data_IF_988807545077
#
_entry.id   IF_988807545077
#
_cell.length_a   1.000
_cell.length_b   1.000
_cell.length_c   1.000
_cell.angle_alpha   90.00
_cell.angle_beta   90.00
_cell.angle_gamma   90.00
#
_symmetry.space_group_name_H-M   'P 1'
#
loop_
_entity.id
_entity.type
_entity.pdbx_description
1 polymer ?
#
# COMPACT_ATOMS: atom_id res chain seq x y z
N UNK A 1 2.68 -13.43 5.64
CA UNK A 1 4.37 -13.78 7.06
C UNK A 1 3.47 -14.13 7.55
N UNK A 2 3.77 -15.02 8.52
CA UNK A 2 3.45 -15.48 10.07
C UNK A 2 3.82 -14.59 10.83
N UNK A 3 2.86 -14.16 11.62
CA UNK A 3 3.27 -13.81 12.97
C UNK A 3 4.13 -14.88 13.87
N UNK A 4 5.09 -14.09 14.72
CA UNK A 4 5.68 -15.39 16.08
C UNK A 4 4.77 -15.51 16.88
N UNK A 5 4.92 -16.74 17.18
CA UNK A 5 4.35 -17.41 18.52
C UNK A 5 4.11 -16.37 19.72
N UNK A 6 5.21 -16.03 20.07
CA UNK A 6 5.45 -15.08 20.77
C UNK A 6 4.28 -13.42 20.57
N UNK A 7 4.28 -13.17 19.67
CA UNK A 7 3.31 -12.35 19.21
C UNK A 7 2.04 -12.50 19.53
N UNK A 8 1.48 -13.79 19.02
CA UNK A 8 0.53 -14.54 19.35
C UNK A 8 -0.16 -14.84 20.51
N UNK A 9 1.03 -15.32 21.43
CA UNK A 9 0.91 -15.25 23.05
C UNK A 9 -0.04 -14.13 23.58
N UNK A 10 0.63 -13.19 23.04
CA UNK A 10 0.10 -11.53 23.59
C UNK A 10 -0.74 -11.28 23.25
N UNK A 11 -1.21 -11.00 21.97
CA UNK A 11 -2.36 -11.20 21.10
C UNK A 11 -3.70 -12.06 21.70
N UNK A 12 -3.14 -12.91 22.04
CA UNK A 12 -4.48 -13.40 22.79
C UNK A 12 -4.74 -13.00 24.55
N UNK A 13 -3.83 -12.81 25.40
CA UNK A 13 -3.94 -11.88 26.47
C UNK A 13 -4.97 -10.65 25.93
N UNK A 14 -4.57 -9.89 24.88
CA UNK A 14 -4.94 -8.70 24.91
C UNK A 14 -6.61 -9.34 24.07
N UNK A 15 -7.06 -10.32 23.34
CA UNK A 15 -8.61 -10.88 23.21
C UNK A 15 -9.60 -11.21 24.53
N UNK A 16 -8.39 -11.68 25.08
CA UNK A 16 -8.94 -12.46 26.66
C UNK A 16 -9.32 -11.13 27.81
N UNK A 17 -8.61 -9.71 27.48
CA UNK A 17 -8.54 -8.44 28.50
C UNK A 17 -7.69 -9.10 29.65
N UNK A 18 -6.81 -9.81 29.29
CA UNK A 18 -6.07 -10.27 31.47
C UNK A 18 -4.99 -9.35 31.20
N UNK A 19 -4.54 -9.60 32.48
CA UNK A 19 -3.17 -8.37 33.18
C UNK A 19 -1.83 -8.90 31.98
N UNK A 20 -1.17 -7.93 31.75
CA UNK A 20 -1.38 -6.47 32.26
C UNK A 20 -2.47 -5.66 31.39
N UNK A 21 -3.33 -6.10 30.51
CA UNK A 21 -3.84 -5.47 29.38
C UNK A 21 -5.10 -4.80 29.73
N UNK A 22 -4.81 -4.12 31.14
CA UNK A 22 -6.66 -3.74 31.84
C UNK A 22 -7.22 -2.64 30.85
N UNK A 23 -6.37 -2.03 29.97
CA UNK A 23 -7.30 -1.82 28.76
C UNK A 23 -8.00 -1.95 27.80
N UNK A 24 -7.78 -3.01 27.46
CA UNK A 24 -8.97 -4.02 26.93
C UNK A 24 -9.69 -4.45 27.95
N UNK A 25 -11.12 -4.64 26.67
CA UNK A 25 -12.48 -5.24 27.71
C UNK A 25 -12.04 -6.74 27.76
N UNK A 26 -12.39 -6.80 29.04
CA UNK A 26 -13.01 -8.41 29.26
C UNK A 26 -13.22 -9.07 28.61
N UNK A 27 -12.93 -10.56 28.40
CA UNK A 27 -13.93 -11.44 27.60
C UNK A 27 -13.76 -12.70 28.03
N UNK A 28 -15.54 -13.36 28.22
CA UNK A 28 -15.56 -14.79 29.15
C UNK A 28 -15.68 -15.42 27.94
N UNK A 29 -15.61 -16.56 28.53
CA UNK A 29 -15.56 -18.46 26.76
C UNK A 29 -16.79 -17.45 26.25
N UNK A 30 -17.95 -16.81 26.78
CA UNK A 30 -19.19 -16.55 25.88
C UNK A 30 -18.49 -15.45 24.77
N UNK A 31 -17.86 -14.86 25.22
CA UNK A 31 -17.43 -13.69 24.92
C UNK A 31 -16.06 -13.78 23.64
N UNK A 32 -15.79 -14.58 24.18
CA UNK A 32 -13.98 -14.95 23.07
C UNK A 32 -15.55 -15.90 22.03
N UNK A 33 -16.20 -16.76 22.06
CA UNK A 33 -17.00 -17.32 21.04
C UNK A 33 -17.66 -16.32 20.07
N UNK A 34 -18.69 -14.91 20.49
CA UNK A 34 -18.97 -14.08 20.14
C UNK A 34 -17.70 -13.51 19.17
N UNK A 35 -16.54 -12.77 19.90
CA UNK A 35 -15.48 -12.20 19.17
C UNK A 35 -15.10 -12.96 17.55
N UNK A 36 -14.70 -14.24 17.96
CA UNK A 36 -14.25 -15.07 16.71
C UNK A 36 -15.60 -15.30 15.76
N UNK A 37 -17.46 -15.21 16.06
CA UNK A 37 -17.98 -14.99 15.09
C UNK A 37 -18.33 -13.01 14.27
N UNK A 38 -17.81 -12.31 14.98
CA UNK A 38 -18.25 -10.80 14.69
C UNK A 38 -17.28 -10.77 13.78
N UNK A 39 -16.39 -11.78 13.06
CA UNK A 39 -15.20 -11.98 11.98
C UNK A 39 -15.69 -13.06 11.37
N UNK A 40 -16.84 -13.77 11.36
CA UNK A 40 -17.24 -14.93 10.17
C UNK A 40 -16.57 -16.29 11.02
N UNK A 41 -15.88 -16.22 11.69
CA UNK A 41 -14.93 -17.63 12.44
C UNK A 41 -16.02 -18.44 13.17
N UNK A 42 -16.33 -19.52 13.13
CA UNK A 42 -17.09 -20.62 13.65
C UNK A 42 -16.81 -21.03 14.78
N UNK A 43 -15.59 -20.62 15.50
CA UNK A 43 -14.89 -21.19 16.65
C UNK A 43 -15.88 -21.03 17.74
N UNK A 44 -16.09 -21.74 18.54
CA UNK A 44 -16.97 -22.05 19.69
C UNK A 44 -15.85 -22.29 21.16
N UNK A 45 -15.86 -21.52 22.41
CA UNK A 45 -14.49 -21.88 23.15
C UNK A 45 -15.21 -23.65 23.75
N UNK A 46 -14.26 -23.76 24.32
CA UNK A 46 -14.82 -25.18 24.48
C UNK A 46 -14.72 -25.75 26.13
N UNK A 47 -14.37 -24.47 26.69
CA UNK A 47 -14.15 -24.44 28.56
C UNK A 47 -13.33 -24.86 29.13
N UNK A 48 -11.75 -24.84 27.89
CA UNK A 48 -10.33 -24.65 28.41
C UNK A 48 -10.09 -23.70 28.74
N UNK A 49 -8.47 -23.13 29.31
CA UNK A 49 -8.07 -21.63 29.75
C UNK A 49 -8.28 -20.84 28.26
N UNK A 50 -8.89 -19.85 28.49
CA UNK A 50 -9.01 -18.69 27.92
C UNK A 50 -8.28 -18.29 26.98
N UNK A 51 -6.61 -17.94 27.34
CA UNK A 51 -5.28 -17.73 27.28
C UNK A 51 -4.86 -18.84 26.24
N UNK A 52 -5.34 -19.72 26.40
CA UNK A 52 -4.81 -21.15 25.88
C UNK A 52 -5.41 -21.55 24.01
N UNK A 53 -6.59 -21.26 24.51
CA UNK A 53 -8.21 -21.53 23.62
C UNK A 53 -7.92 -20.24 22.11
N UNK A 54 -7.75 -19.23 23.17
CA UNK A 54 -7.18 -17.95 22.13
C UNK A 54 -6.06 -17.92 21.33
N UNK A 55 -4.83 -18.77 22.04
CA UNK A 55 -3.83 -18.84 21.29
C UNK A 55 -3.61 -20.12 20.15
N UNK A 56 -4.40 -21.26 20.03
CA UNK A 56 -4.62 -21.96 19.53
C UNK A 56 -5.25 -21.69 18.25
N UNK A 57 -6.85 -20.97 18.57
CA UNK A 57 -7.47 -20.49 17.57
C UNK A 57 -6.12 -19.66 16.62
N UNK A 58 -5.33 -19.08 17.03
CA UNK A 58 -4.89 -18.04 15.98
C UNK A 58 -3.46 -18.49 15.34
N UNK A 59 -3.14 -19.32 16.14
CA UNK A 59 -1.83 -20.13 15.71
C UNK A 59 -2.56 -21.13 14.74
N UNK A 60 -4.05 -21.76 14.40
CA UNK A 60 -4.23 -22.45 13.26
C UNK A 60 -4.55 -21.22 12.32
N UNK A 61 -5.52 -19.90 12.46
CA UNK A 61 -5.38 -18.54 11.79
C UNK A 61 -3.75 -18.18 10.92
N UNK A 62 -2.87 -18.40 11.65
CA UNK A 62 -1.75 -17.93 11.45
C UNK A 62 -1.03 -19.10 10.67
N UNK A 63 -1.34 -20.39 10.43
CA UNK A 63 -1.35 -21.24 9.34
C UNK A 63 -2.04 -21.59 7.81
N UNK A 64 -3.17 -20.39 7.91
CA UNK A 64 -3.84 -19.93 6.75
C UNK A 64 -3.01 -19.80 5.89
N UNK A 65 -2.69 -20.24 4.04
CA UNK A 65 -2.07 -19.00 3.18
C UNK A 65 -2.07 -17.67 3.01
N UNK A 66 -1.10 -16.95 2.96
CA UNK A 66 -1.51 -15.56 2.92
C UNK A 66 -1.94 -15.11 1.87
N UNK A 67 -2.45 -13.97 1.08
CA UNK A 67 -2.84 -13.00 0.20
C UNK A 67 -2.05 -12.18 -0.48
N UNK A 68 -0.98 -11.64 0.33
CA UNK A 68 0.01 -10.79 0.29
C UNK A 68 1.38 -11.00 1.14
N UNK A 69 2.45 -10.91 0.26
CA UNK A 69 3.78 -11.47 1.00
C UNK A 69 3.84 -10.87 2.94
N UNK A 70 3.87 -9.19 2.44
CA UNK A 70 3.99 -8.84 3.52
C UNK A 70 2.80 -8.61 5.13
N UNK A 71 1.74 -9.35 4.67
CA UNK A 71 0.40 -9.14 5.50
C UNK A 71 0.73 -10.76 6.31
N UNK A 72 -0.25 -11.08 7.29
CA UNK A 72 -0.73 -11.79 7.82
C UNK A 72 -1.85 -12.12 7.14
N UNK A 73 -2.08 -13.94 7.22
CA UNK A 73 -3.52 -14.45 6.62
C UNK A 73 -4.81 -13.21 7.18
N UNK A 74 -5.92 -13.45 6.38
CA UNK A 74 -6.74 -12.26 6.27
C UNK A 74 -7.45 -12.56 7.30
N UNK A 75 -7.87 -13.61 8.22
CA UNK A 75 -8.11 -13.76 9.31
C UNK A 75 -7.42 -13.79 10.79
N UNK A 76 -6.52 -13.62 10.74
CA UNK A 76 -5.53 -13.02 11.26
C UNK A 76 -5.20 -10.90 11.60
N UNK A 77 -5.44 -10.42 10.31
CA UNK A 77 -5.68 -9.15 10.02
C UNK A 77 -6.71 -9.04 10.17
N UNK A 78 -8.27 -9.60 10.21
CA UNK A 78 -9.42 -9.60 11.02
C UNK A 78 -9.25 -9.50 12.29
N UNK A 79 -8.91 -10.45 13.44
CA UNK A 79 -8.89 -10.85 14.12
C UNK A 79 -8.24 -9.26 14.90
N UNK A 80 -7.04 -8.85 14.18
CA UNK A 80 -6.38 -7.68 15.22
C UNK A 80 -6.87 -6.53 14.66
N UNK A 81 -7.76 -6.34 13.81
CA UNK A 81 -8.81 -5.27 13.83
C UNK A 81 -9.81 -5.50 14.28
N UNK A 82 -10.28 -6.01 14.81
CA UNK A 82 -11.47 -6.63 15.68
C UNK A 82 -11.10 -6.73 16.79
N UNK A 83 -10.10 -6.84 17.60
CA UNK A 83 -9.67 -6.72 18.45
C UNK A 83 -9.50 -4.92 19.05
N UNK A 84 -9.48 -4.27 18.06
CA UNK A 84 -9.37 -2.57 18.33
C UNK A 84 -10.11 -2.10 18.06
N UNK A 85 -12.01 -3.14 17.37
CA UNK A 85 -12.88 -2.39 16.96
C UNK A 85 -13.57 -1.46 18.39
N UNK A 86 -13.79 -0.12 17.45
CA UNK A 86 -14.18 1.01 18.59
C UNK A 86 -15.48 0.87 19.44
N UNK A 87 -16.31 -0.46 18.63
CA UNK A 87 -17.58 -0.81 19.59
C UNK A 87 -17.30 -1.47 20.62
N UNK A 88 -16.35 -1.94 20.99
CA UNK A 88 -15.90 -3.15 22.26
C UNK A 88 -15.23 -1.31 23.07
N UNK A 89 -14.90 -0.53 23.12
CA UNK A 89 -14.75 0.77 23.57
C UNK A 89 -15.26 1.93 24.11
N UNK A 90 -16.35 1.99 23.01
CA UNK A 90 -17.74 2.46 23.66
C UNK A 90 -18.85 1.91 24.28
N UNK A 91 -19.04 0.90 24.74
CA UNK A 91 -19.89 0.24 25.56
C UNK A 91 -19.26 0.67 26.64
N UNK A 92 -18.35 0.14 27.01
CA UNK A 92 -17.36 -0.18 27.91
C UNK A 92 -17.08 1.53 28.71
N UNK A 93 -17.68 2.54 28.25
CA UNK A 93 -17.70 4.03 28.65
C UNK A 93 -17.07 4.67 30.16
N UNK A 94 -17.73 3.95 30.73
CA UNK A 94 -18.12 3.94 32.43
C UNK A 94 -16.61 3.13 33.17
N UNK A 95 -15.92 2.26 32.08
CA UNK A 95 -14.42 1.88 32.83
C UNK A 95 -14.10 3.12 32.44
N UNK A 96 -12.88 3.68 33.42
CA UNK A 96 -12.07 4.49 32.65
C UNK A 96 -10.67 3.71 32.51
N UNK A 97 -10.12 2.56 32.57
CA UNK A 97 -9.18 2.14 32.36
C UNK A 97 -9.37 1.12 30.80
N UNK A 98 -10.76 1.16 30.57
CA UNK A 98 -11.23 0.64 28.93
C UNK A 98 -10.25 1.54 28.46
N UNK A 99 -10.00 1.66 27.08
CA UNK A 99 -8.90 2.65 26.33
C UNK A 99 -8.51 2.36 25.05
N UNK A 100 -9.21 2.79 24.06
CA UNK A 100 -8.61 2.26 22.69
C UNK A 100 -7.07 3.16 22.13
N UNK A 101 -7.05 4.20 22.86
CA UNK A 101 -5.38 4.78 22.13
C UNK A 101 -4.55 3.97 22.56
N UNK A 102 -4.51 3.42 23.96
CA UNK A 102 -3.59 2.87 24.35
C UNK A 102 -3.89 1.11 24.27
N UNK A 103 -4.90 0.43 24.05
CA UNK A 103 -4.87 -1.01 23.05
C UNK A 103 -4.61 -0.46 21.49
N UNK A 104 -4.20 0.56 20.77
CA UNK A 104 -3.62 0.40 19.59
C UNK A 104 -1.67 0.55 20.21
N UNK A 105 -2.05 1.69 21.09
CA UNK A 105 -0.54 1.68 21.31
C UNK A 105 0.21 0.47 21.72
N UNK A 106 -0.64 -0.34 22.53
CA UNK A 106 0.21 -1.61 23.03
C UNK A 106 0.20 -2.35 21.65
N UNK A 107 -0.95 -2.69 20.50
CA UNK A 107 -0.70 -3.71 19.98
C UNK A 107 0.41 -3.63 18.75
N UNK A 108 0.71 -2.01 18.75
CA UNK A 108 1.64 -1.64 17.85
C UNK A 108 3.30 -1.48 17.89
N UNK A 109 3.31 -1.74 19.32
CA UNK A 109 4.46 -1.82 20.10
C UNK A 109 5.17 -3.16 19.77
N UNK A 110 4.31 -4.38 20.04
CA UNK A 110 4.59 -5.55 19.76
C UNK A 110 4.57 -6.12 18.21
N UNK A 111 3.56 -5.56 17.42
CA UNK A 111 3.54 -6.33 15.50
C UNK A 111 4.63 -5.19 15.01
N UNK A 112 5.37 -4.43 15.39
CA UNK A 112 6.00 -3.46 14.51
C UNK A 112 7.27 -4.13 14.63
N UNK A 113 8.13 -4.86 15.44
CA UNK A 113 9.01 -6.06 15.46
C UNK A 113 9.22 -6.67 13.92
N UNK A 114 7.68 -7.11 13.39
CA UNK A 114 7.48 -8.10 12.02
C UNK A 114 7.50 -6.94 10.80
N UNK A 115 7.71 -5.69 10.89
CA UNK A 115 7.62 -4.77 10.16
C UNK A 115 5.75 -4.69 9.53
N UNK A 116 5.13 -4.43 10.98
CA UNK A 116 3.57 -4.12 11.09
C UNK A 116 3.27 -3.01 11.86
N UNK A 117 1.77 -2.35 11.40
CA UNK A 117 1.44 -1.05 11.94
C UNK A 117 0.04 -1.29 12.22
N UNK A 118 -0.92 -1.00 13.00
CA UNK A 118 -2.56 -1.02 12.98
C UNK A 118 -2.51 0.69 13.11
N UNK A 119 -3.58 1.50 12.17
CA UNK A 119 -3.31 2.68 11.82
C UNK A 119 -5.28 3.39 11.82
N UNK A 120 -5.34 3.71 13.43
CA UNK A 120 -6.41 4.85 13.40
C UNK A 120 -7.10 5.57 12.65
N UNK A 121 -8.13 5.61 12.16
CA UNK A 121 -8.99 6.59 11.71
C UNK A 121 -9.68 7.74 12.31
N UNK A 122 -9.18 8.70 12.17
CA UNK A 122 -9.73 9.55 13.39
C UNK A 122 -10.99 10.19 13.05
N UNK A 123 -11.85 9.88 12.12
CA UNK A 123 -13.18 10.23 11.53
C UNK A 123 -14.18 9.12 12.60
N UNK A 124 -13.91 8.24 12.27
CA UNK A 124 -14.50 7.04 12.95
C UNK A 124 -14.36 6.03 13.72
N UNK A 125 -12.93 6.27 14.10
CA UNK A 125 -12.17 5.76 14.87
C UNK A 125 -12.02 4.03 14.78
N UNK A 126 -12.14 3.80 13.36
CA UNK A 126 -12.03 2.31 12.76
C UNK A 126 -10.65 2.24 12.82
N UNK A 127 -9.84 0.76 12.68
CA UNK A 127 -8.58 0.55 12.88
C UNK A 127 -8.44 -0.18 11.49
N UNK A 128 -7.13 -0.08 11.29
CA UNK A 128 -6.97 -0.76 9.79
C UNK A 128 -5.47 -1.43 9.91
N UNK A 129 -4.90 -2.49 9.74
CA UNK A 129 -3.80 -3.26 9.63
C UNK A 129 -2.88 -2.96 8.26
N UNK A 130 -1.98 -2.53 8.51
CA UNK A 130 -0.62 -2.54 7.22
C UNK A 130 0.89 -3.11 7.68
N UNK A 131 1.19 -3.39 6.62
CA UNK A 131 3.00 -3.69 5.88
C UNK A 131 3.83 -2.37 6.43
N UNK A 132 4.85 -2.26 7.61
CA UNK A 132 5.54 -0.94 7.55
C UNK A 132 6.04 -0.39 5.85
N UNK A 133 6.13 -1.37 5.33
CA UNK A 133 6.77 -1.35 3.93
C UNK A 133 5.67 -1.20 2.89
N UNK A 134 4.76 -0.73 3.12
CA UNK A 134 3.43 -0.37 2.28
C UNK A 134 3.17 1.31 2.96
N UNK A 135 3.62 1.45 4.30
CA UNK A 135 3.51 2.83 4.68
C UNK A 135 5.03 3.53 4.28
N UNK A 136 6.32 2.64 3.83
CA UNK A 136 7.64 3.13 3.88
C UNK A 136 7.87 3.92 1.86
N UNK A 137 7.18 2.76 1.37
CA UNK A 137 7.19 3.75 -0.14
C UNK A 137 6.02 5.19 0.12
N UNK A 138 5.67 5.49 1.36
CA UNK A 138 5.14 6.56 1.42
C UNK A 138 6.00 7.86 2.79
N UNK A 139 6.96 6.86 3.18
CA UNK A 139 7.55 8.07 4.44
C UNK A 139 9.58 8.23 3.69
N UNK A 140 9.73 9.71 3.12
CA UNK A 140 10.55 10.13 3.76
C UNK A 140 10.30 11.39 3.58
N UNK A 141 9.95 12.02 4.91
CA UNK A 141 9.52 12.96 5.91
C UNK A 141 9.00 13.42 6.68
N UNK A 142 9.89 13.47 7.79
CA UNK A 142 9.71 13.89 9.37
C UNK A 142 9.00 15.23 9.08
N UNK A 143 7.46 15.61 9.33
CA UNK A 143 7.22 16.50 10.34
C UNK A 143 5.84 16.64 10.31
N UNK A 144 5.13 16.64 11.25
CA UNK A 144 3.90 16.87 12.31
C UNK A 144 2.74 17.14 11.14
N UNK A 145 2.16 16.56 10.07
CA UNK A 145 0.71 16.48 9.77
C UNK A 145 0.15 15.18 10.29
N UNK A 146 -1.30 15.09 10.65
CA UNK A 146 -2.06 14.23 10.63
C UNK A 146 -1.82 13.34 9.27
N UNK A 147 -1.31 12.30 9.64
CA UNK A 147 -1.31 10.64 8.48
C UNK A 147 -2.91 10.71 8.32
N UNK A 148 -3.91 11.86 7.75
CA UNK A 148 -4.67 11.04 6.90
C UNK A 148 -4.67 10.29 6.37
N UNK A 149 -5.14 8.99 6.22
CA UNK A 149 -5.77 8.05 5.15
C UNK A 149 -6.24 8.16 4.32
N UNK A 150 -6.04 9.10 2.97
CA UNK A 150 -7.06 9.04 1.88
C UNK A 150 -7.50 7.71 1.45
N UNK A 151 -8.63 6.96 1.47
CA UNK A 151 -9.09 6.54 1.16
C UNK A 151 -9.85 6.59 -0.53
N UNK A 152 -9.40 5.60 -1.89
CA UNK A 152 -9.64 6.01 -2.94
C UNK A 152 -10.47 5.15 -3.53
N UNK A 153 -11.77 5.28 -3.42
CA UNK A 153 -12.52 4.36 -4.39
C UNK A 153 -12.95 5.23 -5.60
N UNK A 154 -12.75 5.10 -6.73
CA UNK A 154 -12.58 4.81 -8.25
C UNK A 154 -13.82 4.92 -8.48
N UNK A 155 -14.95 5.60 -9.46
CA UNK A 155 -16.31 5.15 -10.00
C UNK A 155 -15.68 4.68 -10.92
N UNK A 156 -15.32 5.42 -11.81
CA UNK A 156 -14.72 5.12 -13.24
C UNK A 156 -13.65 4.01 -13.77
N UNK A 157 -12.93 3.34 -12.74
CA UNK A 157 -11.82 2.29 -12.87
C UNK A 157 -12.36 1.35 -11.65
N UNK A 158 -11.87 0.23 -11.80
CA UNK A 158 -11.76 -0.91 -11.25
C UNK A 158 -10.63 -0.98 -10.87
N UNK A 159 -10.76 -1.49 -9.45
CA UNK A 159 -9.80 -2.22 -8.63
C UNK A 159 -8.91 -3.24 -9.26
N UNK A 160 -7.70 -3.30 -10.05
CA UNK A 160 -7.44 -4.60 -10.84
C UNK A 160 -7.04 -5.38 -9.30
N UNK A 161 -7.25 -7.02 -9.92
CA UNK A 161 -7.08 -7.93 -9.22
C UNK A 161 -5.52 -8.47 -8.94
N UNK A 162 -4.64 -7.82 -9.86
CA UNK A 162 -3.24 -8.05 -9.84
C UNK A 162 -2.48 -7.16 -8.71
N UNK A 163 -2.04 -7.20 -8.06
CA UNK A 163 -0.77 -6.93 -7.39
C UNK A 163 -0.19 -6.27 -7.86
N UNK A 164 0.40 -5.47 -7.59
CA UNK A 164 2.23 -4.25 -7.68
C UNK A 164 3.05 -5.53 -7.82
N UNK A 165 3.76 -4.80 -9.18
CA UNK A 165 4.83 -5.67 -9.73
C UNK A 165 6.15 -4.46 -9.06
N UNK A 166 7.03 -4.67 -8.40
CA UNK A 166 8.33 -4.52 -7.98
C UNK A 166 9.08 -4.12 -9.09
N UNK A 167 9.50 -5.04 -10.33
CA UNK A 167 10.11 -4.69 -11.69
C UNK A 167 9.21 -3.70 -12.85
N UNK A 168 7.89 -3.72 -12.74
CA UNK A 168 6.87 -3.21 -13.66
C UNK A 168 7.46 -1.57 -13.67
N UNK A 169 7.60 -1.05 -15.31
CA UNK A 169 7.71 0.47 -15.53
C UNK A 169 6.62 0.80 -16.37
N UNK A 170 6.00 1.70 -15.86
CA UNK A 170 4.91 2.00 -16.91
C UNK A 170 5.56 3.58 -17.43
N UNK A 171 5.25 3.66 -18.91
CA UNK A 171 5.91 4.76 -19.79
C UNK A 171 4.28 5.22 -20.67
N UNK A 172 4.08 6.62 -19.87
CA UNK A 172 2.90 7.71 -20.17
C UNK A 172 3.95 8.70 -21.57
N UNK A 173 2.92 8.28 -22.83
CA UNK A 173 4.35 9.21 -24.02
C UNK A 173 3.32 9.57 -24.78
N UNK A 174 3.06 10.19 -25.87
CA UNK A 174 2.58 10.24 -27.30
C UNK A 174 2.96 9.09 -28.27
N UNK A 175 2.00 8.68 -28.79
CA UNK A 175 1.97 7.56 -29.68
C UNK A 175 2.35 8.03 -31.22
N UNK A 176 3.37 9.01 -31.44
CA UNK A 176 3.52 9.46 -32.64
C UNK A 176 4.80 8.76 -33.11
N UNK A 177 5.21 8.31 -34.46
CA UNK A 177 6.56 7.81 -34.41
C UNK A 177 7.52 8.62 -34.16
N UNK A 178 7.73 9.43 -33.86
CA UNK A 178 8.67 10.44 -33.59
C UNK A 178 9.23 10.19 -32.57
N UNK A 179 8.33 9.42 -31.07
CA UNK A 179 8.65 9.15 -29.87
C UNK A 179 9.23 7.53 -30.34
N UNK A 180 9.30 6.58 -31.20
CA UNK A 180 9.87 5.27 -31.06
C UNK A 180 11.15 5.23 -30.23
N UNK A 181 11.98 6.38 -30.62
CA UNK A 181 13.40 5.88 -30.65
C UNK A 181 13.28 6.58 -28.88
N UNK A 182 12.44 7.56 -28.70
CA UNK A 182 12.31 7.94 -27.04
C UNK A 182 11.71 6.52 -26.52
N UNK A 183 10.92 5.89 -26.85
CA UNK A 183 10.26 4.42 -26.60
C UNK A 183 11.86 3.66 -26.30
N UNK A 184 12.23 3.35 -27.35
CA UNK A 184 13.50 2.46 -27.24
C UNK A 184 14.30 2.91 -26.28
N UNK A 185 15.04 4.06 -26.33
CA UNK A 185 15.98 4.11 -25.26
C UNK A 185 15.22 4.05 -23.96
N UNK A 186 13.84 4.83 -23.44
CA UNK A 186 13.86 4.14 -22.21
C UNK A 186 13.63 2.32 -21.83
N UNK A 187 13.47 1.90 -22.97
CA UNK A 187 13.31 0.39 -23.01
C UNK A 187 14.67 -0.35 -22.38
N UNK A 188 15.66 0.25 -22.82
CA UNK A 188 17.02 0.18 -22.98
C UNK A 188 17.80 0.52 -21.88
N UNK A 189 17.38 1.28 -20.94
CA UNK A 189 17.16 1.93 -19.50
C UNK A 189 16.94 1.04 -18.65
N UNK A 190 15.48 0.29 -18.79
CA UNK A 190 14.59 -0.74 -18.31
C UNK A 190 15.53 -1.86 -18.30
N UNK A 191 15.80 -2.66 -19.76
CA UNK A 191 16.34 -3.75 -19.98
C UNK A 191 17.77 -3.62 -18.75
N UNK A 192 18.60 -2.79 -18.90
CA UNK A 192 19.73 -2.78 -18.10
C UNK A 192 19.86 -2.78 -16.77
N UNK A 193 18.44 -2.21 -16.06
CA UNK A 193 17.86 -2.81 -14.82
C UNK A 193 17.74 -3.78 -13.96
N UNK A 194 16.99 -4.71 -15.16
CA UNK A 194 16.39 -6.15 -14.77
C UNK A 194 14.69 -5.44 -14.83
N UNK A 195 14.74 -4.38 -15.51
CA UNK A 195 12.82 -3.94 -15.14
C UNK A 195 12.23 -4.06 -16.83
N UNK A 196 10.85 -4.42 -16.36
CA UNK A 196 9.87 -4.70 -17.64
C UNK A 196 9.50 -3.40 -18.09
N UNK A 197 9.92 -2.83 -18.82
CA UNK A 197 9.38 -1.13 -19.27
C UNK A 197 8.14 -1.88 -20.50
N UNK A 198 6.95 -1.34 -20.08
CA UNK A 198 5.43 -1.49 -20.64
C UNK A 198 5.04 0.06 -21.15
N UNK A 199 4.83 0.06 -22.38
CA UNK A 199 3.98 1.28 -22.62
C UNK A 199 2.38 1.02 -22.91
N UNK A 200 1.90 2.30 -22.39
CA UNK A 200 -0.01 2.35 -22.63
C UNK A 200 -0.88 1.91 -23.19
N UNK A 201 -0.08 2.01 -24.56
CA UNK A 201 -0.95 1.50 -26.00
C UNK A 201 -0.21 0.13 -26.35
N UNK A 202 0.83 -0.56 -25.89
CA UNK A 202 0.65 -1.64 -26.14
C UNK A 202 -0.33 -2.58 -25.51
N UNK A 203 -1.15 -2.59 -24.91
CA UNK A 203 -2.01 -3.26 -24.16
C UNK A 203 -3.56 -3.27 -24.51
N UNK A 204 -3.55 -4.27 -24.99
CA UNK A 204 -4.97 -4.96 -24.70
C UNK A 204 -5.88 -5.98 -24.30
N UNK A 205 -6.01 -5.74 -23.35
CA UNK A 205 -7.08 -6.37 -22.06
C UNK A 205 -8.09 -6.06 -21.50
N UNK A 206 -8.75 -4.97 -21.45
CA UNK A 206 -9.95 -4.62 -20.96
C UNK A 206 -10.29 -4.39 -22.38
N UNK A 207 -11.87 -4.23 -22.93
CA UNK A 207 -12.83 -3.29 -23.33
C UNK A 207 -12.57 -1.54 -23.62
N UNK A 208 -12.01 -1.49 -22.22
CA UNK A 208 -12.04 -0.21 -22.25
C UNK A 208 -10.60 0.47 -21.91
N UNK A 209 -9.71 1.26 -22.91
CA UNK A 209 -8.57 2.18 -22.94
C UNK A 209 -8.11 2.57 -21.46
N UNK A 210 -8.65 3.17 -20.88
CA UNK A 210 -8.49 3.80 -19.89
C UNK A 210 -8.31 3.34 -18.58
N UNK A 211 -8.89 2.12 -18.87
CA UNK A 211 -8.69 0.92 -17.55
C UNK A 211 -7.54 0.15 -17.68
N UNK A 212 -7.06 -0.05 -18.94
CA UNK A 212 -5.38 -0.92 -18.87
C UNK A 212 -4.59 0.00 -18.86
N UNK A 213 -4.67 1.66 -18.95
CA UNK A 213 -4.02 2.35 -18.67
C UNK A 213 -3.66 2.38 -17.21
N UNK A 214 -4.83 2.25 -16.38
CA UNK A 214 -5.49 2.81 -14.61
C UNK A 214 -4.65 1.28 -14.66
N UNK A 215 -5.20 0.30 -14.90
CA UNK A 215 -4.28 -1.24 -14.44
C UNK A 215 -2.62 -0.95 -14.81
N UNK A 216 -2.43 -0.56 -15.90
CA UNK A 216 -0.78 -0.21 -15.70
C UNK A 216 -0.02 0.33 -14.90
N UNK A 217 -0.68 1.85 -14.46
CA UNK A 217 -0.03 2.39 -13.32
C UNK A 217 -0.38 2.13 -12.43
N UNK A 218 -1.44 1.44 -12.16
CA UNK A 218 -1.48 0.43 -10.52
C UNK A 218 -0.80 -0.23 -10.13
N UNK A 219 0.03 -1.23 -11.34
CA UNK A 219 0.69 -2.09 -10.94
C UNK A 219 1.84 -1.76 -11.11
N UNK A 220 2.51 -0.43 -11.94
CA UNK A 220 3.68 -0.13 -11.61
C UNK A 220 4.09 0.12 -10.49
N UNK A 221 5.79 -0.26 -10.51
CA UNK A 221 6.73 0.52 -9.19
C UNK A 221 7.01 2.12 -9.74
N UNK A 222 6.69 2.04 -10.87
CA UNK A 222 7.81 3.78 -11.55
C UNK A 222 7.01 3.88 -12.68
N UNK A 223 6.42 5.10 -12.65
CA UNK A 223 5.48 5.58 -13.78
C UNK A 223 6.99 6.79 -14.55
N UNK A 224 6.89 6.59 -15.92
CA UNK A 224 7.54 7.61 -16.83
C UNK A 224 6.70 8.28 -17.70
N UNK A 225 6.55 9.31 -17.16
CA UNK A 225 5.36 10.53 -18.27
C UNK A 225 6.92 11.18 -19.51
N UNK A 226 6.36 11.26 -20.16
CA UNK A 226 6.70 12.11 -22.04
C UNK A 226 6.01 13.28 -21.53
N UNK A 227 6.01 14.63 -21.25
CA UNK A 227 5.29 16.08 -21.55
C UNK A 227 5.43 16.89 -22.84
N UNK A 228 6.37 16.09 -23.65
CA UNK A 228 6.54 16.39 -24.90
C UNK A 228 5.28 16.85 -25.73
N UNK A 229 5.07 18.05 -26.15
CA UNK A 229 4.17 18.77 -27.46
C UNK A 229 2.89 18.50 -26.35
N UNK A 230 2.97 18.39 -24.93
CA UNK A 230 1.78 18.86 -24.36
C UNK A 230 0.28 18.18 -24.13
N UNK A 231 0.58 16.82 -24.37
CA UNK A 231 -0.68 16.05 -24.82
C UNK A 231 -1.36 15.40 -23.43
N UNK A 232 -2.59 16.44 -23.65
CA UNK A 232 -3.45 16.38 -22.55
C UNK A 232 -3.71 15.06 -22.02
N UNK A 233 -3.80 13.69 -22.85
CA UNK A 233 -3.96 12.33 -22.01
C UNK A 233 -3.05 11.60 -21.03
N UNK A 234 -1.66 12.51 -21.55
CA UNK A 234 -0.36 12.08 -20.56
C UNK A 234 -0.48 12.76 -19.04
N UNK A 235 -0.84 14.60 -19.81
CA UNK A 235 -0.95 14.83 -17.94
C UNK A 235 -2.22 14.19 -17.31
N UNK A 236 -3.47 13.69 -17.66
CA UNK A 236 -4.64 12.81 -17.30
C UNK A 236 -3.73 11.53 -16.37
N UNK A 237 -3.08 10.77 -17.15
CA UNK A 237 -2.39 10.02 -16.46
C UNK A 237 -1.74 10.00 -15.28
N UNK A 238 -0.73 11.07 -15.58
CA UNK A 238 0.27 11.97 -14.51
C UNK A 238 -0.56 11.57 -13.07
N UNK A 239 -1.95 12.89 -13.26
CA UNK A 239 -2.56 12.87 -12.63
C UNK A 239 -3.07 11.59 -11.99
N UNK A 240 -3.46 10.42 -12.34
CA UNK A 240 -3.64 9.44 -11.83
C UNK A 240 -2.67 8.91 -10.86
N UNK A 241 -1.39 9.20 -11.24
CA UNK A 241 -0.19 8.01 -11.22
C UNK A 241 0.15 8.82 -9.39
N UNK A 242 -0.03 10.34 -9.61
CA UNK A 242 0.36 11.08 -8.40
C UNK A 242 -0.80 10.84 -7.20
N UNK A 243 -1.92 10.42 -7.94
CA UNK A 243 -3.33 10.57 -7.28
C UNK A 243 -3.31 8.84 -6.23
N UNK A 244 -2.69 8.07 -7.02
CA UNK A 244 -2.35 6.77 -6.29
C UNK A 244 -0.64 7.01 -5.56
N UNK A 245 -0.32 8.02 -5.35
CA UNK A 245 1.45 7.92 -4.43
C UNK A 245 2.01 7.39 -5.29
N UNK A 246 2.19 6.85 -7.29
CA UNK A 246 3.64 6.58 -7.59
C UNK A 246 4.27 7.74 -7.71
N UNK A 247 5.75 6.78 -7.76
CA UNK A 247 7.03 7.71 -8.26
C UNK A 247 7.14 8.02 -9.59
N UNK A 248 7.10 9.23 -10.29
CA UNK A 248 6.65 9.56 -11.54
C UNK A 248 8.25 10.38 -11.81
N UNK A 249 8.67 10.07 -13.00
CA UNK A 249 9.90 10.56 -13.44
C UNK A 249 9.23 11.57 -14.55
N UNK A 250 9.11 12.74 -15.06
CA UNK A 250 8.77 13.40 -16.13
C UNK A 250 10.25 13.83 -17.25
N UNK A 251 9.80 13.36 -18.08
CA UNK A 251 10.55 13.97 -19.10
C UNK A 251 10.02 14.69 -20.09
N UNK A 252 11.12 15.29 -20.76
CA UNK A 252 10.42 16.56 -22.33
C UNK A 252 11.57 16.94 -22.83
N UNK A 253 10.93 17.10 -24.26
CA UNK A 253 11.89 17.88 -25.17
C UNK A 253 12.13 19.17 -25.14
N UNK A 254 11.05 20.31 -24.35
CA UNK A 254 10.99 21.44 -24.17
C UNK A 254 10.89 21.80 -22.71
N UNK A 255 11.11 22.29 -22.18
CA UNK A 255 10.46 22.68 -20.14
C UNK A 255 9.38 23.71 -20.51
N UNK A 256 8.62 24.70 -21.68
CA UNK A 256 8.19 25.02 -22.11
C UNK A 256 6.46 24.28 -22.04
N UNK A 257 6.49 23.20 -22.48
CA UNK A 257 5.97 21.77 -22.37
C UNK A 257 5.61 21.16 -20.86
N UNK A 258 6.19 21.72 -20.02
CA UNK A 258 5.56 21.35 -18.43
C UNK A 258 4.79 22.43 -17.75
N UNK A 259 3.22 21.83 -18.00
CA UNK A 259 2.46 22.60 -17.12
C UNK A 259 2.86 23.40 -15.72
N UNK A 260 2.35 24.49 -14.97
CA UNK A 260 2.83 24.91 -13.95
C UNK A 260 2.78 24.20 -12.49
N UNK A 261 1.67 22.99 -12.36
CA UNK A 261 1.48 21.90 -11.68
C UNK A 261 2.77 20.68 -11.38
N UNK A 262 3.40 20.67 -12.47
CA UNK A 262 4.89 20.18 -13.00
C UNK A 262 5.92 20.11 -12.52
N UNK A 263 5.91 21.80 -12.56
CA UNK A 263 7.22 22.54 -12.58
C UNK A 263 8.05 22.51 -11.37
N UNK A 264 7.36 22.19 -10.03
CA UNK A 264 8.36 22.15 -8.86
C UNK A 264 8.77 20.56 -9.04
N UNK A 265 8.43 19.82 -9.67
CA UNK A 265 9.11 18.54 -9.76
C UNK A 265 10.62 18.64 -10.77
N UNK A 266 10.90 17.60 -10.76
CA UNK A 266 12.15 17.49 -11.31
C UNK A 266 12.15 16.92 -12.90
N UNK A 267 12.51 17.39 -13.96
CA UNK A 267 12.47 16.90 -15.09
C UNK A 267 13.34 16.96 -15.81
N UNK A 268 13.62 15.26 -16.48
CA UNK A 268 14.71 15.39 -17.25
C UNK A 268 14.46 15.67 -19.06
N UNK A 269 15.11 16.99 -19.02
CA UNK A 269 14.89 17.63 -20.59
C UNK A 269 16.11 16.86 -21.72
N UNK A 270 15.04 15.79 -22.90
CA UNK A 270 16.34 15.37 -23.77
C UNK A 270 16.01 16.02 -24.84
N UNK A 271 17.08 16.03 -25.70
CA UNK A 271 16.86 16.06 -27.43
C UNK A 271 16.49 15.13 -28.25
N UNK A 272 15.57 15.47 -29.43
CA UNK A 272 15.15 13.83 -29.92
C UNK A 272 16.32 13.71 -31.00
N UNK A 273 17.41 13.50 -30.94
CA UNK A 273 18.30 12.65 -31.83
C UNK A 273 19.59 12.19 -30.89
N UNK A 274 20.09 11.33 -31.67
CA UNK A 274 20.99 10.14 -31.11
C UNK A 274 22.09 10.50 -29.84
N UNK A 275 22.29 11.72 -30.22
CA UNK A 275 23.16 12.24 -29.17
C UNK A 275 22.23 12.34 -27.53
N UNK A 276 20.81 13.11 -27.83
CA UNK A 276 20.45 13.98 -27.05
C UNK A 276 19.34 12.46 -26.14
N UNK A 277 19.03 11.34 -27.18
CA UNK A 277 18.91 10.62 -26.00
C UNK A 277 19.34 9.31 -25.53
N UNK A 278 21.21 9.04 -25.88
CA UNK A 278 22.09 8.93 -25.42
C UNK A 278 22.33 9.49 -23.88
N UNK A 279 22.09 10.58 -23.51
CA UNK A 279 22.11 11.89 -22.72
C UNK A 279 20.82 11.80 -21.77
N UNK A 280 19.84 11.69 -22.39
CA UNK A 280 18.50 10.65 -21.30
C UNK A 280 18.71 9.42 -21.03
N UNK A 281 19.33 8.65 -21.76
CA UNK A 281 19.76 7.49 -21.12
C UNK A 281 20.43 7.15 -19.71
N UNK A 282 21.52 7.92 -20.01
CA UNK A 282 22.23 8.46 -18.95
C UNK A 282 21.67 8.57 -17.48
N UNK A 283 20.94 10.23 -18.06
CA UNK A 283 20.01 10.98 -16.74
C UNK A 283 19.41 9.81 -16.12
N UNK A 284 18.42 9.57 -17.09
CA UNK A 284 17.07 8.64 -16.50
C UNK A 284 17.49 6.90 -16.09
N UNK A 285 18.68 6.54 -16.28
CA UNK A 285 19.32 5.38 -15.37
C UNK A 285 19.99 6.66 -14.34
N UNK A 286 20.36 6.91 -14.21
CA UNK A 286 20.78 8.05 -12.52
C UNK A 286 19.86 7.90 -11.73
N UNK A 287 18.61 8.49 -12.20
CA UNK A 287 17.29 9.38 -11.65
C UNK A 287 16.53 7.68 -11.13
N UNK A 288 16.34 6.52 -11.83
CA UNK A 288 15.51 5.50 -11.54
C UNK A 288 16.63 4.73 -10.33
N UNK A 289 18.16 4.22 -10.90
CA UNK A 289 18.85 3.96 -10.11
C UNK A 289 18.57 4.21 -8.33
N UNK A 290 18.47 6.13 -8.71
CA UNK A 290 18.65 6.63 -7.03
C UNK A 290 17.15 6.49 -6.24
N UNK A 291 15.76 6.29 -7.30
CA UNK A 291 14.62 6.73 -7.00
C UNK A 291 13.64 4.69 -6.40
N UNK A 292 14.47 3.66 -7.57
CA UNK A 292 14.37 2.08 -7.10
C UNK A 292 14.93 1.72 -5.59
N UNK A 293 16.05 2.57 -5.21
CA UNK A 293 16.55 1.89 -4.26
C UNK A 293 15.95 2.73 -2.73
N UNK A 294 14.81 3.65 -3.16
CA UNK A 294 14.04 3.71 -2.12
C UNK A 294 12.88 3.35 -1.32
#
# INVERSE_FOLDING_TARGET
MKLKTSILDKIALMICGDLPYSFFPYRSSSYLTQFFRDIDLKYIHDGTTRKWWVQGVLEELNEIPEISPNLPSQEIKNAIENLLNPIYFIYNSNLPEINQDKAIDAVNEMIKIQNLVVVKNKKNNSVSLFSINDVDLSSKNQNNRSNEIVLIHPQVFNIPEKGFDEKLVSVMMPFSKEFDDVYISIKNVCNELDLNCKRADDIWENSIIIQDIFELIYCSKLVIIDCSNRKPNVFYEAGIAHTLGKTVIPITQSLDDIPFDLKHHRVLQYLNNGEGLRKMEEQLKMAMMTLVKK
#
